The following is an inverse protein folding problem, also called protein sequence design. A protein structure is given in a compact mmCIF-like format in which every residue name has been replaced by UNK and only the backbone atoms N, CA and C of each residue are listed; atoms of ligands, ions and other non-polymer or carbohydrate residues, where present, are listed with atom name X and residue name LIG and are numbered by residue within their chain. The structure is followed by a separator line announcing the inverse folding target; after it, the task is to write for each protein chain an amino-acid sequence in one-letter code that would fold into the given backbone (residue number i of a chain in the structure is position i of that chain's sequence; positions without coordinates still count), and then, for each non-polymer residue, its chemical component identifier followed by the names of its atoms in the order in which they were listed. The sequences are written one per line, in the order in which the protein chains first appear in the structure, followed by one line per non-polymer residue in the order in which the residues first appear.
data_IF_975965220903
#
_entry.id   IF_975965220903
#
_cell.length_a   1.000
_cell.length_b   1.000
_cell.length_c   1.000
_cell.angle_alpha   90.00
_cell.angle_beta   90.00
_cell.angle_gamma   90.00
#
_symmetry.space_group_name_H-M   'P 1'
#
loop_
_entity.id
_entity.type
_entity.pdbx_description
1 polymer ?
#
# COMPACT_ATOMS: atom_id res chain seq x y z
N UNK A 1 -11.92 12.67 -6.70
CA UNK A 1 -10.75 12.22 -6.67
C UNK A 1 -9.63 12.19 -8.01
N UNK A 2 -8.45 12.63 -7.62
CA UNK A 2 -7.88 12.55 -8.85
C UNK A 2 -7.99 11.85 -9.98
N UNK A 3 -7.39 11.64 -11.10
CA UNK A 3 -7.73 9.95 -11.60
C UNK A 3 -6.67 9.12 -11.78
N UNK A 4 -5.62 9.67 -11.19
CA UNK A 4 -4.21 8.24 -11.01
C UNK A 4 -3.30 9.40 -10.14
N UNK A 5 -2.53 8.49 -9.67
CA UNK A 5 -1.21 9.00 -8.28
C UNK A 5 -0.68 9.78 -8.60
N UNK A 6 -0.43 9.70 -9.90
CA UNK A 6 1.08 10.91 -10.75
C UNK A 6 -0.02 12.32 -10.34
N UNK A 7 -1.03 12.46 -10.94
CA UNK A 7 -1.88 14.12 -11.04
C UNK A 7 -2.25 14.16 -9.35
N UNK A 8 -2.50 13.16 -8.05
CA UNK A 8 -2.66 13.89 -7.10
C UNK A 8 -0.82 14.18 -6.48
N UNK A 9 -0.11 13.57 -6.79
CA UNK A 9 1.17 14.29 -6.16
C UNK A 9 1.48 15.52 -7.03
N UNK A 10 1.34 15.95 -7.87
CA UNK A 10 1.68 17.14 -8.17
C UNK A 10 0.53 18.21 -7.99
N UNK A 11 0.00 17.93 -7.03
CA UNK A 11 -1.33 18.59 -6.30
C UNK A 11 -0.59 19.14 -4.88
N UNK A 12 0.80 18.41 -4.68
CA UNK A 12 1.14 18.55 -3.45
C UNK A 12 0.26 18.43 -1.97
N UNK A 13 -0.05 17.35 -2.40
CA UNK A 13 -1.11 17.11 -1.44
C UNK A 13 -0.60 16.68 -0.56
N UNK A 14 -1.55 16.64 1.38
CA UNK A 14 -1.04 15.88 2.57
C UNK A 14 -1.04 14.33 3.07
N UNK A 15 -0.44 13.76 3.35
CA UNK A 15 -0.45 12.47 3.61
C UNK A 15 -2.08 11.55 4.17
N UNK A 16 -2.70 12.31 4.77
CA UNK A 16 -4.45 12.09 4.65
C UNK A 16 -4.80 12.06 3.64
N UNK A 17 -4.74 13.09 2.47
CA UNK A 17 -5.41 12.65 1.14
C UNK A 17 -5.16 11.50 0.30
N UNK A 18 -3.19 11.69 0.49
CA UNK A 18 -2.56 10.44 -0.18
C UNK A 18 -3.22 9.18 0.38
N UNK A 19 -3.35 9.18 1.29
CA UNK A 19 -3.88 7.62 2.08
C UNK A 19 -5.35 7.24 1.38
N UNK A 20 -6.09 8.39 1.51
CA UNK A 20 -7.55 8.40 0.97
C UNK A 20 -7.41 8.25 -0.15
N UNK A 21 -6.61 8.04 -1.25
CA UNK A 21 -6.81 7.99 -2.47
C UNK A 21 -5.89 6.45 -2.61
N UNK A 22 -5.28 6.14 -2.17
CA UNK A 22 -4.59 4.19 -2.29
C UNK A 22 -5.62 3.49 -1.40
N UNK A 23 -6.94 3.99 -0.72
CA UNK A 23 -7.45 3.27 -0.36
C UNK A 23 -9.04 3.50 -1.06
N UNK A 24 -8.74 4.48 -1.86
CA UNK A 24 -10.89 4.76 -2.50
C UNK A 24 -10.54 3.71 -3.61
N UNK A 25 -10.96 2.86 -3.89
CA UNK A 25 -11.55 2.27 -5.24
C UNK A 25 -11.88 0.26 -4.73
N UNK A 26 -12.11 -0.26 -5.51
CA UNK A 26 -12.30 -2.06 -5.52
C UNK A 26 -11.38 -2.56 -5.41
N UNK A 27 -11.05 -3.65 -5.07
CA UNK A 27 -10.35 -4.73 -4.66
C UNK A 27 -10.28 -5.36 -6.02
N UNK A 28 -8.89 -5.52 -6.15
CA UNK A 28 -8.35 -6.22 -7.50
C UNK A 28 -7.29 -7.73 -7.03
N UNK A 29 -7.31 -8.45 -7.58
CA UNK A 29 -6.54 -9.69 -6.92
C UNK A 29 -5.52 -9.35 -8.15
N UNK A 30 -4.25 -9.93 -6.92
CA UNK A 30 -2.76 -9.85 -7.46
C UNK A 30 -2.52 -10.80 -7.46
N UNK A 31 -1.80 -11.77 -8.45
CA UNK A 31 -0.77 -12.48 -8.16
C UNK A 31 0.81 -12.06 -8.21
N UNK A 32 1.40 -12.69 -6.89
CA UNK A 32 2.52 -12.08 -6.78
C UNK A 32 3.81 -13.62 -6.78
N UNK A 33 5.15 -13.54 -7.28
CA UNK A 33 5.91 -14.45 -7.00
C UNK A 33 6.61 -14.07 -6.23
N UNK A 34 7.35 -14.46 -4.82
CA UNK A 34 8.22 -14.20 -4.21
C UNK A 34 8.93 -15.37 -3.67
N UNK A 35 9.86 -15.06 -2.96
CA UNK A 35 11.08 -16.52 -2.29
C UNK A 35 9.96 -16.90 -0.84
N UNK A 36 10.57 -18.33 -1.49
CA UNK A 36 9.52 -18.81 -0.07
C UNK A 36 9.98 -18.60 1.28
N UNK A 37 11.24 -17.62 1.95
CA UNK A 37 12.02 -17.18 2.91
C UNK A 37 10.95 -15.96 3.62
N UNK A 38 10.83 -15.42 2.22
CA UNK A 38 10.38 -13.88 2.43
C UNK A 38 8.39 -14.22 3.02
N UNK A 39 8.05 -14.86 1.90
CA UNK A 39 6.48 -15.25 2.44
C UNK A 39 6.39 -15.78 4.10
N UNK A 40 7.11 -16.79 4.21
CA UNK A 40 6.81 -17.57 5.69
C UNK A 40 7.37 -16.48 6.65
N UNK A 41 8.88 -15.79 6.43
CA UNK A 41 9.00 -13.89 7.42
C UNK A 41 7.62 -13.28 7.59
N UNK A 42 6.83 -12.86 6.74
CA UNK A 42 5.76 -11.87 6.45
C UNK A 42 4.39 -12.80 7.04
N UNK A 43 4.56 -14.40 6.88
CA UNK A 43 3.44 -14.81 8.07
C UNK A 43 3.61 -14.78 8.98
N UNK A 44 5.07 -14.87 9.70
CA UNK A 44 4.80 -14.42 10.99
C UNK A 44 4.62 -13.41 11.70
N UNK A 45 5.29 -12.05 10.69
CA UNK A 45 5.07 -10.70 10.92
C UNK A 45 3.60 -10.61 11.00
N UNK A 46 2.74 -11.26 10.21
CA UNK A 46 1.03 -11.14 10.09
C UNK A 46 0.15 -11.72 11.50
N UNK A 47 1.08 -12.40 12.49
CA UNK A 47 0.80 -13.12 13.39
C UNK A 47 -0.20 -12.31 14.48
N UNK A 48 -0.65 -10.76 14.18
CA UNK A 48 -1.46 -10.10 14.59
C UNK A 48 -2.60 -9.85 14.43
N UNK A 49 -3.14 -10.91 13.86
CA UNK A 49 -4.62 -10.70 13.61
C UNK A 49 -4.68 -9.94 11.81
N UNK A 50 -3.77 -10.23 11.45
CA UNK A 50 -3.79 -9.60 9.89
C UNK A 50 -3.37 -10.55 9.03
N UNK A 51 -4.49 -10.84 7.97
CA UNK A 51 -3.76 -11.60 7.17
C UNK A 51 -2.77 -11.58 6.04
N UNK A 52 -1.63 -12.08 5.30
CA UNK A 52 -0.48 -12.16 4.60
C UNK A 52 -0.67 -10.82 3.95
N UNK A 53 -2.06 -11.21 3.09
CA UNK A 53 -2.33 -10.06 2.12
C UNK A 53 -2.89 -8.55 2.80
N UNK A 54 -3.20 -8.33 3.88
CA UNK A 54 -3.41 -7.58 4.39
C UNK A 54 -2.45 -6.53 5.12
N UNK A 55 -1.13 -7.45 5.09
CA UNK A 55 0.24 -7.08 5.56
C UNK A 55 0.79 -6.34 4.34
N UNK A 56 0.90 -7.11 3.45
CA UNK A 56 1.48 -6.67 2.48
C UNK A 56 0.27 -5.18 1.43
N UNK A 57 -0.25 -5.41 1.45
CA UNK A 57 -1.03 -3.61 1.44
C UNK A 57 -1.01 -3.00 2.38
N UNK A 58 -0.94 -3.11 3.74
CA UNK A 58 -0.42 -2.12 4.65
C UNK A 58 1.02 -1.54 4.49
N UNK A 59 1.86 -2.39 3.58
CA UNK A 59 3.39 -1.95 3.88
C UNK A 59 3.29 -0.88 2.49
N UNK A 60 2.73 -1.57 0.97
CA UNK A 60 2.91 -0.89 0.12
C UNK A 60 1.86 0.74 0.08
N UNK A 61 0.68 0.96 0.78
CA UNK A 61 0.34 1.80 1.52
C UNK A 61 1.02 3.09 1.89
N UNK A 62 1.85 2.43 3.04
CA UNK A 62 2.92 3.47 4.06
C UNK A 62 4.30 3.92 3.00
N UNK A 63 4.61 2.73 2.25
CA UNK A 63 5.91 3.15 1.16
C UNK A 63 5.46 4.72 0.12
N UNK A 64 3.90 4.13 0.00
CA UNK A 64 3.46 4.63 -1.22
C UNK A 64 3.11 6.77 -0.31
N UNK A 65 2.61 6.21 0.67
CA UNK A 65 2.07 7.32 1.57
C UNK A 65 3.54 8.44 1.82
N UNK A 66 4.79 7.92 2.47
CA UNK A 66 5.84 8.22 3.02
C UNK A 66 6.46 8.81 2.03
N UNK A 67 6.66 8.36 0.32
CA UNK A 67 6.91 9.09 -0.86
C UNK A 67 6.14 10.19 -1.61
N UNK A 68 5.37 10.07 -1.43
CA UNK A 68 4.23 10.94 -1.79
C UNK A 68 4.66 12.16 -1.21
N UNK A 69 4.49 12.27 0.00
CA UNK A 69 4.51 13.33 0.70
C UNK A 69 5.96 14.23 0.78
N UNK A 70 6.87 13.36 0.22
CA UNK A 70 8.21 13.65 0.54
C UNK A 70 8.52 14.48 -1.12
N UNK A 71 7.29 14.29 -1.98
CA UNK A 71 7.40 14.48 -3.68
C UNK A 71 7.21 15.97 -3.44
#
# INVERSE_FOLDING_TARGET
MPDSYKKLIKSNPDETEIRSFLVDGDQVSVTLRIPDTLRDAAKEEALRGMSFSAFVRTCMIEELAKKGARA
#
